data_IF_964760190951
#
_entry.id   IF_964760190951
#
_cell.length_a   1.000
_cell.length_b   1.000
_cell.length_c   1.000
_cell.angle_alpha   90.00
_cell.angle_beta   90.00
_cell.angle_gamma   90.00
#
_symmetry.space_group_name_H-M   'P 1'
#
loop_
_entity.id
_entity.type
_entity.pdbx_description
1 polymer ?
#
# COMPACT_ATOMS: atom_id res chain seq x y z
N UNK A 1 13.23 -44.54 49.57
CA UNK A 1 12.92 -44.78 48.40
C UNK A 1 11.79 -43.88 47.64
N UNK A 2 12.29 -42.79 47.16
CA UNK A 2 12.65 -42.69 45.83
C UNK A 2 11.51 -42.97 44.53
N UNK A 3 10.48 -41.85 44.02
CA UNK A 3 10.95 -41.27 43.49
C UNK A 3 9.84 -40.44 43.20
N UNK A 4 10.36 -38.70 43.16
CA UNK A 4 9.83 -37.58 42.83
C UNK A 4 9.92 -37.58 41.67
N UNK A 5 9.15 -37.58 40.50
CA UNK A 5 9.34 -37.02 39.22
C UNK A 5 8.34 -35.65 38.87
N UNK A 6 9.34 -34.84 38.84
CA UNK A 6 9.51 -33.59 38.32
C UNK A 6 9.58 -33.48 36.96
N UNK A 7 8.57 -33.21 36.37
CA UNK A 7 7.88 -33.26 34.94
C UNK A 7 8.49 -31.75 34.77
N UNK A 8 9.52 -31.65 34.22
CA UNK A 8 9.78 -29.85 33.57
C UNK A 8 9.02 -29.70 32.37
N UNK A 9 8.20 -28.24 33.29
CA UNK A 9 7.47 -27.30 32.65
C UNK A 9 8.53 -27.15 31.40
N UNK A 10 9.17 -27.42 29.97
CA UNK A 10 9.40 -27.14 28.78
C UNK A 10 8.40 -25.91 27.80
N UNK A 11 7.72 -24.78 28.56
CA UNK A 11 7.23 -23.68 27.93
C UNK A 11 7.99 -22.79 27.14
N UNK A 12 8.15 -23.50 26.27
CA UNK A 12 9.25 -22.77 24.83
C UNK A 12 8.09 -21.76 24.42
N UNK A 13 8.54 -20.23 25.08
CA UNK A 13 8.20 -19.37 24.72
C UNK A 13 8.47 -19.04 23.36
N UNK A 14 7.77 -19.74 22.68
CA UNK A 14 7.71 -18.34 21.49
C UNK A 14 7.05 -17.17 21.72
N UNK A 15 7.84 -16.77 21.76
CA UNK A 15 7.63 -15.33 21.32
C UNK A 15 7.37 -14.98 20.04
N UNK A 16 5.94 -15.06 20.00
CA UNK A 16 5.00 -14.53 18.69
C UNK A 16 5.28 -13.10 18.91
N UNK A 17 6.02 -12.54 18.28
CA UNK A 17 6.62 -11.06 17.92
C UNK A 17 5.18 -10.98 17.05
N UNK A 18 3.92 -10.35 18.26
CA UNK A 18 2.80 -9.85 17.00
C UNK A 18 3.16 -9.04 16.30
N UNK A 19 3.62 -9.16 15.31
CA UNK A 19 3.63 -8.28 14.20
C UNK A 19 3.03 -6.90 14.24
N UNK A 20 3.06 -5.71 14.36
CA UNK A 20 1.93 -4.83 14.52
C UNK A 20 0.82 -5.31 13.52
N UNK A 21 -0.51 -5.09 13.60
CA UNK A 21 -1.51 -5.61 12.53
C UNK A 21 -0.78 -4.35 11.60
N UNK A 22 -0.92 -5.14 10.35
CA UNK A 22 -0.81 -3.91 8.90
C UNK A 22 -1.79 -2.79 8.99
N UNK A 23 -2.69 -1.96 9.99
CA UNK A 23 -4.01 -0.80 10.01
C UNK A 23 -3.46 0.14 8.83
N UNK A 24 -4.16 -0.07 8.05
CA UNK A 24 -4.50 1.14 7.02
C UNK A 24 -4.45 2.42 7.87
N UNK A 25 -3.06 3.17 7.49
CA UNK A 25 -3.00 4.14 8.74
C UNK A 25 -3.48 6.01 7.47
N UNK A 26 -4.40 6.72 8.10
CA UNK A 26 -5.11 7.47 7.23
C UNK A 26 -4.10 8.80 7.35
N UNK A 27 -3.55 8.99 6.73
CA UNK A 27 -2.35 10.39 6.60
C UNK A 27 -2.92 11.66 6.62
N UNK A 28 -4.13 11.69 5.73
CA UNK A 28 -4.73 13.28 5.13
C UNK A 28 -6.02 13.14 4.92
N UNK A 29 -6.64 14.10 5.15
CA UNK A 29 -8.11 14.35 4.76
C UNK A 29 -8.36 15.72 4.33
N UNK A 30 -9.31 15.78 3.21
CA UNK A 30 -9.44 16.84 2.44
C UNK A 30 -11.03 16.68 2.08
N UNK A 31 -11.62 18.43 2.08
CA UNK A 31 -12.96 18.29 1.54
C UNK A 31 -13.01 17.43 -0.08
N UNK A 32 -14.06 17.70 -0.18
CA UNK A 32 -14.60 16.65 -1.52
C UNK A 32 -14.56 17.93 -2.49
N UNK A 33 -14.12 17.45 -3.85
CA UNK A 33 -14.36 18.42 -4.92
C UNK A 33 -15.57 18.97 -5.14
N UNK A 34 -16.38 20.71 -5.62
CA UNK A 34 -17.29 20.78 -5.68
C UNK A 34 -17.68 20.47 -7.26
N UNK A 35 -18.07 18.82 -7.35
CA UNK A 35 -18.04 18.71 -8.71
C UNK A 35 -19.63 18.99 -9.11
N UNK A 36 -20.03 19.18 -10.40
CA UNK A 36 -21.46 19.27 -10.59
C UNK A 36 -22.39 17.67 -11.04
N UNK A 37 -21.34 17.14 -11.53
CA UNK A 37 -21.88 14.70 -11.83
C UNK A 37 -20.50 14.16 -11.05
N UNK A 38 -21.08 13.47 -11.24
CA UNK A 38 -20.69 12.07 -10.42
C UNK A 38 -19.41 11.24 -11.62
N UNK A 39 -17.94 11.26 -10.56
CA UNK A 39 -17.11 11.09 -11.16
C UNK A 39 -16.90 9.26 -11.57
N UNK A 40 -16.43 8.64 -12.59
CA UNK A 40 -16.57 7.71 -13.15
C UNK A 40 -15.22 6.54 -12.92
N UNK A 41 -14.30 7.48 -12.89
CA UNK A 41 -12.99 6.69 -12.81
C UNK A 41 -12.07 8.11 -12.19
N UNK A 42 -10.78 7.47 -11.10
CA UNK A 42 -10.05 8.09 -10.39
C UNK A 42 -8.50 8.32 -10.52
N UNK A 43 -7.74 8.79 -11.34
CA UNK A 43 -6.03 8.93 -11.00
C UNK A 43 -5.60 10.18 -10.20
N UNK A 44 -4.05 9.69 -9.86
CA UNK A 44 -3.31 10.42 -9.21
C UNK A 44 -2.17 10.74 -9.51
N UNK A 45 -2.14 12.26 -9.92
CA UNK A 45 -0.59 12.36 -10.91
C UNK A 45 0.54 12.63 -9.53
N UNK A 46 2.11 12.73 -10.05
CA UNK A 46 3.27 12.65 -9.83
C UNK A 46 2.76 13.67 -8.42
N UNK A 47 2.54 15.20 -8.90
CA UNK A 47 1.94 16.03 -7.99
C UNK A 47 1.43 16.05 -6.76
N UNK A 48 0.34 14.83 -6.93
CA UNK A 48 -0.48 14.47 -6.10
C UNK A 48 -1.72 14.67 -6.68
N UNK A 49 -2.32 15.65 -7.83
CA UNK A 49 -3.44 15.99 -8.21
C UNK A 49 -4.42 14.81 -8.22
N UNK A 50 -5.16 15.15 -8.15
CA UNK A 50 -6.65 13.79 -7.86
C UNK A 50 -7.13 14.44 -9.44
N UNK A 51 -7.12 13.09 -10.80
CA UNK A 51 -7.90 13.46 -11.78
C UNK A 51 -8.81 12.96 -11.98
N UNK A 52 -10.16 13.02 -12.41
CA UNK A 52 -11.57 12.17 -12.21
C UNK A 52 -12.10 12.72 -13.59
N UNK A 53 -12.81 11.49 -14.27
CA UNK A 53 -13.89 11.09 -15.41
C UNK A 53 -14.94 11.76 -15.26
N UNK A 54 -15.46 12.93 -15.96
CA UNK A 54 -17.23 13.85 -15.81
C UNK A 54 -17.78 13.79 -17.21
N UNK A 55 -18.16 12.08 -17.31
CA UNK A 55 -18.40 11.56 -18.38
C UNK A 55 -20.00 12.58 -18.95
N UNK A 56 -20.54 12.80 -17.95
CA UNK A 56 -21.88 13.72 -18.12
C UNK A 56 -21.70 15.23 -18.79
N UNK A 57 -20.35 15.62 -17.82
CA UNK A 57 -19.82 17.21 -18.62
C UNK A 57 -19.13 16.53 -19.85
N UNK A 58 -18.62 15.64 -20.17
CA UNK A 58 -17.90 15.69 -21.45
C UNK A 58 -16.51 16.16 -21.26
N UNK A 59 -16.26 16.01 -20.56
CA UNK A 59 -14.71 16.56 -19.65
C UNK A 59 -13.61 16.00 -18.20
N UNK A 60 -12.61 16.17 -18.40
CA UNK A 60 -12.13 15.60 -16.81
C UNK A 60 -11.72 16.69 -16.13
N UNK A 61 -12.03 16.38 -14.71
CA UNK A 61 -11.08 17.53 -13.48
C UNK A 61 -9.95 17.28 -13.11
N UNK A 62 -9.41 17.77 -13.03
CA UNK A 62 -7.81 18.22 -11.49
C UNK A 62 -8.09 18.75 -10.75
N UNK A 63 -8.20 18.03 -9.68
CA UNK A 63 -8.55 18.48 -8.01
C UNK A 63 -6.85 18.53 -7.42
N UNK A 64 -6.74 19.34 -6.70
CA UNK A 64 -5.66 20.13 -5.96
C UNK A 64 -6.03 20.56 -4.94
N UNK A 65 -6.11 20.26 -3.42
CA UNK A 65 -6.84 20.41 -2.14
C UNK A 65 -6.22 22.22 -1.96
N UNK A 66 -5.08 22.86 -2.31
CA UNK A 66 -5.18 24.09 -1.85
C UNK A 66 -4.72 24.91 -3.21
N UNK A 67 -5.07 24.50 -4.32
CA UNK A 67 -4.93 24.95 -5.49
C UNK A 67 -6.64 24.81 -6.27
N UNK A 68 -7.44 24.13 -5.78
CA UNK A 68 -8.92 24.21 -6.03
C UNK A 68 -9.10 23.33 -7.36
N UNK A 69 -10.22 23.01 -8.03
CA UNK A 69 -10.67 22.37 -9.43
C UNK A 69 -10.31 23.15 -10.81
N UNK A 70 -9.97 22.17 -11.54
CA UNK A 70 -9.88 22.72 -12.99
C UNK A 70 -10.09 22.25 -13.66
N UNK A 71 -11.47 22.26 -14.69
CA UNK A 71 -11.76 21.26 -15.22
C UNK A 71 -11.42 21.48 -17.25
N UNK A 72 -11.32 20.47 -17.72
CA UNK A 72 -10.60 20.29 -18.78
C UNK A 72 -11.69 19.56 -19.96
N UNK A 73 -12.23 20.32 -20.87
CA UNK A 73 -13.14 19.90 -21.80
C UNK A 73 -12.38 19.12 -22.79
N UNK A 74 -13.44 17.44 -23.27
CA UNK A 74 -12.46 17.17 -23.67
C UNK A 74 -13.64 16.77 -25.31
N UNK A 75 -14.47 17.14 -24.69
CA UNK A 75 -15.25 17.10 -26.20
C UNK A 75 -16.47 15.12 -26.19
N UNK A 76 -16.31 14.72 -25.44
CA UNK A 76 -16.63 13.59 -25.70
C UNK A 76 -16.45 12.76 -24.03
N UNK A 77 -17.41 11.43 -23.50
CA UNK A 77 -17.86 11.18 -22.41
C UNK A 77 -16.73 10.33 -21.89
N UNK A 78 -15.41 10.26 -21.80
CA UNK A 78 -14.89 9.76 -21.07
C UNK A 78 -15.24 8.84 -19.33
N UNK A 79 -14.95 7.90 -19.40
CA UNK A 79 -15.56 6.93 -18.35
C UNK A 79 -14.58 6.52 -17.81
N UNK A 80 -13.11 6.01 -18.11
CA UNK A 80 -12.28 5.47 -17.49
C UNK A 80 -10.81 6.97 -18.10
N UNK A 81 -9.60 6.49 -16.69
CA UNK A 81 -8.53 7.41 -16.90
C UNK A 81 -7.43 6.38 -16.96
N UNK A 82 -5.98 6.72 -17.30
CA UNK A 82 -4.77 6.37 -16.60
C UNK A 82 -3.84 7.56 -16.79
N UNK A 83 -3.03 7.42 -16.02
CA UNK A 83 -1.95 8.51 -15.65
C UNK A 83 -0.26 7.98 -15.61
N UNK A 84 -0.01 8.16 -16.53
CA UNK A 84 1.82 8.30 -16.69
C UNK A 84 2.54 8.99 -17.73
N UNK A 85 3.66 9.22 -17.02
CA UNK A 85 4.63 9.82 -17.70
C UNK A 85 4.26 11.45 -17.97
N UNK A 86 3.45 11.93 -17.02
CA UNK A 86 3.13 13.35 -17.00
C UNK A 86 1.83 13.76 -17.53
N UNK A 87 1.28 12.26 -18.28
CA UNK A 87 -0.17 12.60 -19.31
C UNK A 87 -1.08 12.04 -18.82
N UNK A 88 -2.45 12.38 -18.78
CA UNK A 88 -3.40 11.47 -18.07
C UNK A 88 -4.48 10.70 -19.42
N UNK A 89 -4.30 9.44 -20.25
CA UNK A 89 -4.95 9.41 -21.20
C UNK A 89 -6.29 8.85 -20.60
N UNK A 90 -7.35 9.90 -21.36
CA UNK A 90 -8.82 9.64 -21.12
C UNK A 90 -9.71 9.50 -22.17
N UNK A 91 -10.37 7.82 -21.85
CA UNK A 91 -11.21 7.71 -23.01
C UNK A 91 -12.42 6.70 -22.14
N UNK A 92 -12.90 6.14 -22.89
CA UNK A 92 -14.55 5.45 -23.13
C UNK A 92 -14.12 4.27 -23.91
N UNK A 93 -14.36 3.13 -22.91
CA UNK A 93 -14.60 1.62 -23.17
C UNK A 93 -15.63 1.41 -24.34
N UNK A 94 -15.36 0.88 -25.62
CA UNK A 94 -16.50 0.71 -26.42
C UNK A 94 -16.30 1.81 -27.23
N UNK A 95 -15.60 2.94 -27.05
CA UNK A 95 -16.18 3.71 -28.21
C UNK A 95 -13.95 3.87 -29.18
N UNK A 96 -14.84 5.07 -29.86
CA UNK A 96 -13.36 5.00 -30.64
C UNK A 96 -12.27 6.38 -30.32
N UNK A 97 -12.94 6.86 -29.12
CA UNK A 97 -12.13 8.02 -28.92
C UNK A 97 -11.18 8.17 -27.49
N UNK A 98 -10.42 9.26 -27.36
CA UNK A 98 -9.20 9.13 -26.60
C UNK A 98 -8.85 10.38 -26.51
N UNK A 99 -8.07 11.27 -25.57
CA UNK A 99 -7.24 12.19 -25.32
C UNK A 99 -6.56 11.90 -24.15
N UNK A 100 -5.28 12.70 -24.67
CA UNK A 100 -4.08 12.62 -23.92
C UNK A 100 -4.24 14.37 -23.15
N UNK A 101 -3.91 14.36 -22.02
CA UNK A 101 -4.09 16.05 -21.25
C UNK A 101 -3.03 15.89 -20.10
N UNK A 102 -2.10 16.60 -20.80
CA UNK A 102 -0.65 17.40 -19.92
C UNK A 102 -1.42 17.42 -18.47
N UNK A 103 -0.69 16.87 -18.07
CA UNK A 103 -0.73 16.86 -16.50
C UNK A 103 -0.72 18.27 -15.48
N UNK A 104 0.55 19.11 -16.15
CA UNK A 104 0.86 19.84 -15.20
C UNK A 104 0.12 21.10 -15.78
N UNK A 105 -0.20 21.17 -17.11
CA UNK A 105 -0.66 22.57 -17.59
C UNK A 105 -2.15 22.12 -18.05
N UNK A 106 -2.98 20.88 -17.70
CA UNK A 106 -4.09 21.15 -17.62
C UNK A 106 -4.56 21.00 -19.14
N UNK A 107 -4.30 20.59 -20.10
CA UNK A 107 -4.46 21.22 -21.59
C UNK A 107 -4.86 19.69 -22.39
N UNK A 108 -5.42 19.75 -22.97
CA UNK A 108 -5.38 18.46 -24.16
C UNK A 108 -4.13 19.00 -25.41
N UNK A 109 -3.49 17.94 -25.18
CA UNK A 109 -2.18 18.01 -26.14
C UNK A 109 -2.53 17.17 -27.19
N UNK A 110 -3.30 15.80 -27.27
CA UNK A 110 -3.56 15.22 -28.27
C UNK A 110 -5.18 14.41 -28.42
N UNK A 111 -5.39 13.83 -29.43
CA UNK A 111 -7.19 13.55 -29.55
C UNK A 111 -6.82 12.58 -30.89
N UNK A 112 -7.89 11.24 -30.58
CA UNK A 112 -7.84 10.81 -31.87
C UNK A 112 -9.62 10.19 -31.67
N UNK A 113 -10.13 9.67 -32.47
CA UNK A 113 -11.11 8.55 -33.12
C UNK A 113 -11.28 7.74 -34.10
N UNK A 114 -9.94 7.28 -34.28
CA UNK A 114 -9.23 6.45 -35.29
C UNK A 114 -10.46 5.24 -35.15
N UNK A 115 -10.70 4.29 -36.27
CA UNK A 115 -11.86 2.80 -36.10
C UNK A 115 -10.74 2.04 -35.31
N UNK A 116 -12.17 0.91 -34.72
CA UNK A 116 -11.17 0.52 -33.70
C UNK A 116 -12.32 0.89 -32.30
N UNK A 117 -12.94 -0.29 -31.61
CA UNK A 117 -13.38 0.22 -30.07
C UNK A 117 -12.10 -0.12 -29.35
N UNK A 118 -12.47 1.19 -28.49
CA UNK A 118 -10.97 0.60 -27.23
C UNK A 118 -11.65 0.08 -26.46
N UNK A 119 -10.90 -1.51 -25.90
CA UNK A 119 -11.56 -2.01 -24.38
C UNK A 119 -10.67 -1.16 -23.53
N UNK A 120 -8.99 -1.05 -23.54
CA UNK A 120 -8.49 -0.26 -22.23
C UNK A 120 -7.42 0.35 -22.73
N UNK A 121 -7.07 0.90 -22.14
CA UNK A 121 -5.56 1.67 -22.03
C UNK A 121 -4.65 1.16 -20.96
N UNK A 122 -3.54 0.75 -21.29
CA UNK A 122 -2.31 0.42 -19.88
C UNK A 122 -1.39 1.97 -20.29
N UNK A 123 -0.69 1.72 -19.13
CA UNK A 123 0.40 2.04 -18.79
C UNK A 123 1.77 1.62 -18.57
N UNK A 124 2.95 1.59 -19.72
CA UNK A 124 3.92 1.07 -19.69
C UNK A 124 5.34 1.51 -19.67
N UNK A 125 6.23 1.26 -19.85
CA UNK A 125 7.66 2.16 -19.59
C UNK A 125 7.68 3.32 -20.85
N UNK A 126 7.58 4.52 -20.41
CA UNK A 126 7.69 5.57 -21.37
C UNK A 126 6.49 5.52 -22.20
N UNK A 127 5.57 5.44 -21.95
CA UNK A 127 4.61 5.01 -23.40
C UNK A 127 3.21 4.33 -22.65
N UNK A 128 1.84 4.27 -23.29
CA UNK A 128 1.04 3.96 -23.32
C UNK A 128 0.33 2.88 -24.41
N UNK A 129 -0.35 1.32 -23.84
CA UNK A 129 -0.77 0.72 -24.68
C UNK A 129 -2.00 1.19 -25.09
N UNK A 130 -2.61 1.04 -26.42
CA UNK A 130 -4.43 0.83 -26.74
C UNK A 130 -4.56 -0.47 -27.00
N UNK A 131 -5.45 -0.81 -26.37
CA UNK A 131 -6.06 -2.32 -26.72
C UNK A 131 -7.46 -1.61 -27.37
N UNK A 132 -7.40 -2.38 -28.69
CA UNK A 132 -8.64 -1.50 -29.27
C UNK A 132 -9.10 -3.28 -30.03
N UNK A 133 -10.42 -3.79 -29.86
CA UNK A 133 -11.28 -4.20 -30.73
C UNK A 133 -11.47 -4.00 -31.67
N UNK A 134 -12.00 -5.65 -32.80
CA UNK A 134 -12.48 -5.22 -33.85
C UNK A 134 -13.54 -6.36 -34.27
N UNK A 135 -14.42 -6.43 -34.95
CA UNK A 135 -15.15 -7.51 -35.30
C UNK A 135 -14.37 -9.32 -35.03
N UNK A 136 -13.24 -8.95 -35.50
CA UNK A 136 -12.50 -10.42 -35.93
C UNK A 136 -11.35 -10.32 -35.14
N UNK A 137 -10.23 -9.42 -34.63
CA UNK A 137 -9.27 -9.38 -33.95
C UNK A 137 -8.88 -8.72 -32.49
N UNK A 138 -8.32 -7.95 -31.91
CA UNK A 138 -7.47 -7.14 -31.31
C UNK A 138 -5.91 -6.87 -31.88
N UNK A 139 -6.12 -5.13 -31.61
CA UNK A 139 -4.62 -4.40 -31.93
C UNK A 139 -4.25 -3.60 -31.13
N UNK A 140 -2.70 -4.25 -30.49
CA UNK A 140 -2.75 -3.77 -29.54
C UNK A 140 -1.58 -2.50 -30.43
N UNK A 141 -2.16 -0.75 -29.74
CA UNK A 141 -1.33 0.15 -30.16
C UNK A 141 -0.43 0.83 -29.26
N UNK A 142 1.09 0.89 -29.56
CA UNK A 142 1.92 1.93 -28.38
C UNK A 142 2.06 2.56 -29.02
N UNK A 143 1.64 3.78 -27.93
CA UNK A 143 1.32 5.06 -28.15
C UNK A 143 2.56 6.26 -26.96
N UNK A 144 3.66 6.83 -28.07
CA UNK A 144 4.27 8.09 -27.20
C UNK A 144 3.38 9.53 -25.95
N UNK A 145 3.52 9.36 -25.26
CA UNK A 145 2.98 10.43 -24.55
C UNK A 145 2.18 11.98 -25.56
N UNK A 146 2.91 11.42 -26.80
CA UNK A 146 2.05 12.70 -27.81
C UNK A 146 1.31 12.22 -28.49
N UNK A 147 0.64 11.02 -28.40
CA UNK A 147 0.48 10.27 -29.07
C UNK A 147 0.31 9.59 -30.31
N UNK A 148 1.88 9.90 -30.41
CA UNK A 148 2.24 9.20 -32.08
C UNK A 148 2.73 7.17 -31.67
N UNK A 149 1.75 6.87 -32.60
CA UNK A 149 1.64 5.45 -32.85
C UNK A 149 3.49 5.08 -33.26
N UNK A 150 3.97 4.36 -32.07
CA UNK A 150 5.63 3.43 -32.67
C UNK A 150 5.73 1.95 -32.32
N UNK A 151 4.62 1.82 -31.91
CA UNK A 151 4.38 -0.40 -32.60
C UNK A 151 3.17 -0.24 -32.44
N UNK A 152 2.64 -1.40 -33.41
CA UNK A 152 1.36 -2.04 -33.73
C UNK A 152 1.95 -3.95 -32.96
N UNK A 153 0.72 -4.38 -32.25
CA UNK A 153 0.85 -5.86 -32.47
C UNK A 153 -0.88 -6.39 -32.91
N UNK A 154 -0.75 -7.58 -33.78
CA UNK A 154 -2.08 -7.83 -33.65
C UNK A 154 -2.66 -9.03 -33.37
N UNK A 155 -3.46 -9.52 -31.91
CA UNK A 155 -3.60 -10.54 -31.07
C UNK A 155 -4.87 -11.11 -32.22
N UNK A 156 -4.19 -12.07 -33.25
CA UNK A 156 -5.60 -12.73 -34.27
C UNK A 156 -5.70 -14.12 -33.07
N UNK A 157 -6.65 -14.81 -33.45
CA UNK A 157 -7.60 -16.26 -33.11
C UNK A 157 -7.80 -16.28 -31.73
N UNK A 158 -7.33 -15.12 -30.62
CA UNK A 158 -8.33 -14.96 -29.63
C UNK A 158 -9.25 -13.54 -29.12
N UNK A 159 -10.39 -14.41 -28.44
CA UNK A 159 -11.22 -12.67 -28.41
C UNK A 159 -10.77 -12.57 -27.12
N UNK A 160 -10.68 -11.17 -26.62
CA UNK A 160 -10.10 -10.99 -25.89
C UNK A 160 -11.40 -10.25 -24.22
N UNK A 161 -11.43 -10.57 -23.92
CA UNK A 161 -12.49 -9.84 -22.29
C UNK A 161 -12.71 -7.99 -23.14
N UNK A 162 -14.49 -7.99 -23.17
CA UNK A 162 -14.19 -6.47 -22.93
C UNK A 162 -13.77 -5.18 -21.71
N UNK A 163 -13.75 -4.46 -21.12
CA UNK A 163 -13.37 -3.46 -19.94
C UNK A 163 -12.42 -3.84 -19.36
N UNK A 164 -11.68 -3.23 -18.70
CA UNK A 164 -10.20 -3.70 -17.98
C UNK A 164 -9.45 -5.01 -18.44
N UNK A 165 -9.12 -5.08 -19.57
CA UNK A 165 -8.84 -6.14 -19.76
C UNK A 165 -7.48 -6.74 -20.13
N UNK A 166 -6.52 -5.42 -19.84
CA UNK A 166 -4.90 -5.59 -19.52
C UNK A 166 -4.84 -4.65 -18.04
N UNK A 167 -3.24 -5.17 -18.11
CA UNK A 167 -2.42 -4.51 -17.43
C UNK A 167 -1.01 -4.35 -17.49
N UNK A 168 -0.66 -3.21 -17.77
CA UNK A 168 0.49 -2.74 -18.33
C UNK A 168 1.70 -2.95 -16.95
N UNK A 169 3.07 -3.31 -17.29
CA UNK A 169 4.24 -2.91 -17.13
C UNK A 169 5.57 -3.03 -17.18
N UNK A 170 6.42 -2.16 -17.45
CA UNK A 170 7.61 -1.63 -18.15
C UNK A 170 7.11 -2.72 -19.39
N UNK A 171 7.98 -3.40 -20.17
CA UNK A 171 7.87 -3.42 -21.39
C UNK A 171 6.86 -4.79 -22.00
N UNK A 172 5.87 -5.04 -21.15
CA UNK A 172 4.53 -6.02 -21.00
C UNK A 172 3.36 -5.47 -20.98
N UNK A 173 2.85 -5.95 -21.50
CA UNK A 173 1.12 -6.00 -21.29
C UNK A 173 0.61 -7.54 -21.12
N UNK A 174 -0.18 -7.46 -20.06
CA UNK A 174 -0.84 -8.80 -19.85
C UNK A 174 -2.35 -8.57 -20.19
N UNK A 175 -2.80 -9.23 -21.18
CA UNK A 175 -4.31 -8.78 -21.51
C UNK A 175 -5.08 -10.69 -20.95
N UNK A 176 -6.45 -10.18 -20.37
CA UNK A 176 -7.50 -11.13 -20.46
C UNK A 176 -7.89 -11.60 -21.38
N UNK A 177 -8.18 -13.14 -21.96
CA UNK A 177 -8.73 -14.04 -22.74
C UNK A 177 -10.45 -14.11 -22.54
N UNK A 178 -11.26 -13.99 -23.80
CA UNK A 178 -12.81 -14.69 -22.89
C UNK A 178 -12.90 -15.93 -22.27
N UNK A 179 -12.37 -16.75 -22.57
CA UNK A 179 -11.90 -18.18 -22.64
C UNK A 179 -11.27 -18.44 -21.51
N UNK A 180 -10.39 -17.20 -20.62
CA UNK A 180 -9.60 -17.37 -19.35
C UNK A 180 -8.35 -17.57 -18.79
N UNK A 181 -7.72 -17.63 -20.32
CA UNK A 181 -6.17 -17.82 -20.41
C UNK A 181 -5.99 -16.26 -20.33
N UNK A 182 -4.55 -16.54 -19.89
CA UNK A 182 -3.78 -14.69 -19.42
C UNK A 182 -2.87 -14.71 -20.97
N UNK A 183 -2.76 -13.46 -21.68
CA UNK A 183 -1.75 -13.28 -22.47
C UNK A 183 -0.39 -12.38 -21.90
N UNK A 184 0.95 -12.68 -22.19
CA UNK A 184 1.82 -11.69 -22.46
C UNK A 184 2.36 -10.97 -23.65
N UNK A 185 2.74 -9.96 -23.74
CA UNK A 185 2.76 -9.19 -24.91
C UNK A 185 4.02 -8.39 -24.21
N UNK A 186 4.92 -9.21 -25.25
CA UNK A 186 6.42 -8.47 -24.79
C UNK A 186 6.56 -6.77 -26.21
N UNK A 187 6.79 -5.61 -25.83
CA UNK A 187 6.68 -4.32 -26.43
C UNK A 187 7.72 -4.45 -27.50
N UNK A 188 7.27 -4.01 -29.19
CA UNK A 188 8.88 -4.48 -29.95
C UNK A 188 8.65 -5.36 -30.57
N UNK A 189 7.93 -6.82 -29.91
CA UNK A 189 7.83 -8.09 -30.01
C UNK A 189 6.61 -8.72 -31.02
N UNK A 190 6.37 -9.48 -31.54
CA UNK A 190 5.57 -10.08 -32.85
C UNK A 190 4.88 -11.21 -31.67
N UNK A 191 3.61 -11.92 -31.49
CA UNK A 191 2.91 -12.69 -31.03
C UNK A 191 2.89 -11.82 -29.39
N UNK A 192 3.10 -13.67 -28.61
CA UNK A 192 2.18 -13.50 -27.55
C UNK A 192 2.82 -14.75 -27.08
N UNK A 193 2.98 -14.87 -25.26
CA UNK A 193 2.65 -16.44 -24.73
C UNK A 193 1.22 -16.06 -24.00
N UNK A 194 0.52 -17.64 -23.75
CA UNK A 194 -0.62 -17.78 -23.72
C UNK A 194 -0.08 -18.53 -22.13
N UNK A 195 -1.29 -18.15 -20.72
CA UNK A 195 -1.33 -19.13 -19.71
C UNK A 195 -2.44 -19.37 -19.58
N UNK A 196 -2.06 -20.54 -19.39
CA UNK A 196 -3.55 -21.24 -18.81
C UNK A 196 -4.37 -21.08 -17.57
N UNK A 197 -5.11 -20.22 -17.44
CA UNK A 197 -5.32 -20.52 -15.87
C UNK A 197 -6.63 -21.24 -15.38
N UNK A 198 -6.57 -21.65 -14.08
CA UNK A 198 -7.65 -22.84 -13.39
C UNK A 198 -9.11 -21.98 -13.31
N UNK A 199 -9.11 -20.75 -12.96
CA UNK A 199 -10.42 -19.79 -13.56
C UNK A 199 -9.94 -18.58 -13.29
N UNK A 200 -10.99 -18.55 -14.28
CA UNK A 200 -10.86 -17.08 -15.17
C UNK A 200 -10.47 -15.77 -14.27
N UNK A 201 -9.83 -14.72 -14.69
CA UNK A 201 -9.53 -13.79 -13.76
C UNK A 201 -10.48 -12.79 -14.20
N UNK A 202 -11.00 -11.84 -13.62
CA UNK A 202 -11.52 -10.64 -13.00
C UNK A 202 -10.95 -9.52 -13.05
N UNK A 203 -9.79 -9.46 -11.86
CA UNK A 203 -9.19 -8.43 -12.10
C UNK A 203 -7.83 -8.65 -12.55
N UNK A 204 -6.74 -7.84 -13.45
CA UNK A 204 -5.63 -7.93 -13.00
C UNK A 204 -4.91 -6.41 -12.57
N UNK A 205 -3.70 -6.41 -11.80
CA UNK A 205 -2.19 -5.60 -12.13
C UNK A 205 -0.94 -5.99 -11.79
N UNK A 206 -0.44 -5.13 -12.59
CA UNK A 206 1.40 -5.84 -12.84
C UNK A 206 1.82 -4.38 -12.01
N UNK A 207 3.11 -5.03 -12.64
CA UNK A 207 4.79 -4.39 -11.60
C UNK A 207 5.57 -5.11 -11.99
N UNK A 208 6.75 -4.09 -12.75
CA UNK A 208 7.76 -5.30 -12.41
C UNK A 208 7.83 -6.78 -13.47
N UNK A 209 7.30 -6.44 -14.83
CA UNK A 209 7.27 -7.31 -15.60
C UNK A 209 6.26 -8.28 -15.57
N UNK A 210 5.54 -8.82 -14.08
CA UNK A 210 4.55 -9.45 -13.44
C UNK A 210 3.41 -9.07 -13.36
N UNK A 211 2.38 -10.15 -13.13
CA UNK A 211 0.94 -9.66 -13.43
C UNK A 211 0.36 -10.67 -12.18
N UNK A 212 -0.55 -10.00 -11.04
CA UNK A 212 -1.60 -10.10 -10.28
C UNK A 212 -3.13 -10.82 -11.33
N UNK A 213 -3.32 -12.25 -11.64
CA UNK A 213 -4.44 -12.15 -11.94
C UNK A 213 -5.22 -12.79 -10.25
N UNK A 214 -6.89 -12.11 -10.40
CA UNK A 214 -7.42 -11.89 -9.56
C UNK A 214 -8.93 -12.86 -10.04
N UNK A 215 -9.46 -14.16 -9.58
CA UNK A 215 -10.38 -14.76 -9.88
C UNK A 215 -11.46 -14.38 -8.95
N UNK A 216 -12.46 -14.31 -9.45
CA UNK A 216 -14.34 -14.15 -8.33
C UNK A 216 -14.41 -14.78 -7.13
N UNK A 217 -13.54 -15.84 -7.12
CA UNK A 217 -13.30 -16.81 -5.55
C UNK A 217 -12.55 -16.25 -4.75
N UNK A 218 -11.62 -15.08 -5.10
CA UNK A 218 -10.16 -14.73 -4.52
C UNK A 218 -9.13 -15.43 -4.09
N UNK A 219 -9.36 -16.30 -5.53
CA UNK A 219 -7.62 -16.94 -5.55
C UNK A 219 -6.83 -15.86 -6.35
N UNK A 220 -5.60 -15.92 -6.01
CA UNK A 220 -4.59 -14.83 -6.75
C UNK A 220 -3.36 -15.75 -7.18
N UNK A 221 -3.45 -15.38 -8.50
CA UNK A 221 -1.99 -15.75 -9.04
C UNK A 221 -1.02 -14.94 -9.38
N UNK A 222 -0.17 -14.91 -8.59
CA UNK A 222 1.11 -13.80 -9.34
C UNK A 222 1.87 -14.78 -10.32
N UNK A 223 2.77 -14.38 -12.16
CA UNK A 223 2.67 -14.62 -12.87
C UNK A 223 3.43 -13.67 -13.87
N UNK A 224 4.72 -14.05 -14.07
CA UNK A 224 5.67 -13.65 -14.90
C UNK A 224 5.70 -14.27 -15.99
N UNK A 225 6.70 -13.51 -16.98
CA UNK A 225 7.02 -14.17 -18.33
C UNK A 225 7.59 -15.84 -18.15
N UNK A 226 8.38 -16.25 -16.71
CA UNK A 226 9.11 -17.66 -17.08
C UNK A 226 7.87 -18.76 -16.40
N UNK A 227 6.53 -17.98 -16.04
CA UNK A 227 5.82 -18.63 -15.46
C UNK A 227 5.01 -18.02 -14.02
N UNK A 228 4.10 -19.30 -13.64
CA UNK A 228 3.80 -19.22 -12.40
C UNK A 228 4.54 -18.77 -11.37
N UNK A 229 4.51 -18.00 -10.37
CA UNK A 229 5.21 -17.78 -9.22
C UNK A 229 4.63 -18.07 -7.61
N UNK A 230 3.58 -17.78 -7.65
CA UNK A 230 2.47 -18.21 -6.27
C UNK A 230 1.34 -17.71 -6.93
N UNK A 231 0.70 -18.76 -5.42
CA UNK A 231 -0.96 -18.91 -5.89
C UNK A 231 -1.11 -18.27 -4.17
N UNK A 232 -2.32 -17.48 -3.95
CA UNK A 232 -2.73 -17.16 -2.70
C UNK A 232 -4.00 -17.64 -3.11
N UNK A 233 -4.68 -18.00 -2.12
CA UNK A 233 -6.36 -17.63 -1.76
C UNK A 233 -6.48 -17.07 -0.81
N UNK A 234 -7.25 -15.58 -1.39
CA UNK A 234 -7.71 -15.23 0.10
C UNK A 234 -8.89 -15.04 0.97
N UNK A 235 -9.74 -16.47 0.33
CA UNK A 235 -11.07 -15.91 1.04
C UNK A 235 -11.75 -14.84 0.71
N UNK A 236 -11.68 -13.89 -0.08
CA UNK A 236 -12.44 -12.61 -0.32
C UNK A 236 -13.40 -13.26 -2.06
N UNK A 237 -14.35 -12.32 -1.59
CA UNK A 237 -14.96 -12.34 -3.34
C UNK A 237 -14.67 -11.48 -4.28
N UNK A 238 -13.48 -11.47 -5.01
CA UNK A 238 -13.14 -10.42 -6.12
C UNK A 238 -14.73 -10.01 -6.82
N UNK A 239 -14.84 -8.80 -7.33
CA UNK A 239 -16.14 -8.35 -8.20
C UNK A 239 -15.70 -7.55 -9.18
N UNK A 240 -16.05 -7.58 -10.61
CA UNK A 240 -16.03 -6.52 -11.36
C UNK A 240 -16.01 -5.06 -10.74
N UNK A 241 -15.49 -3.96 -10.68
CA UNK A 241 -15.34 -2.92 -9.74
C UNK A 241 -14.90 -2.39 -8.60
N UNK A 242 -14.21 -4.03 -8.34
CA UNK A 242 -13.24 -3.62 -6.79
C UNK A 242 -11.96 -3.02 -7.68
N UNK A 243 -11.21 -2.49 -7.02
CA UNK A 243 -9.85 -2.34 -7.32
C UNK A 243 -8.26 -3.12 -6.89
N UNK A 244 -7.55 -2.78 -7.69
CA UNK A 244 -6.42 -3.84 -7.54
C UNK A 244 -5.27 -3.30 -7.97
N UNK A 245 -4.23 -3.41 -6.91
CA UNK A 245 -2.89 -2.07 -6.94
C UNK A 245 -1.91 -3.41 -7.05
N UNK A 246 -0.93 -3.10 -7.67
CA UNK A 246 0.23 -4.15 -8.04
C UNK A 246 1.48 -2.87 -6.57
N UNK A 247 1.87 -3.42 -5.85
CA UNK A 247 2.60 -2.43 -5.16
C UNK A 247 4.19 -3.12 -4.95
N UNK A 248 5.13 -2.31 -4.44
CA UNK A 248 6.33 -2.83 -4.32
C UNK A 248 6.37 -4.24 -3.90
N UNK A 249 7.48 -4.61 -4.05
CA UNK A 249 8.09 -6.19 -2.84
C UNK A 249 7.54 -7.21 -3.01
N UNK A 250 6.78 -7.06 -4.84
CA UNK A 250 5.82 -8.14 -4.67
C UNK A 250 4.55 -8.64 -4.21
N UNK A 251 4.03 -6.86 -3.71
CA UNK A 251 2.46 -7.15 -3.15
C UNK A 251 1.65 -6.64 -3.57
N UNK A 252 0.40 -7.01 -3.65
CA UNK A 252 -1.04 -6.27 -3.88
C UNK A 252 -1.91 -5.89 -2.86
N UNK A 253 -2.41 -5.26 -3.26
CA UNK A 253 -3.66 -4.80 -2.59
C UNK A 253 -5.01 -4.50 -3.64
N UNK A 254 -5.99 -5.22 -2.70
CA UNK A 254 -7.36 -5.36 -3.42
C UNK A 254 -8.32 -4.24 -2.92
N UNK A 255 -8.84 -3.67 -2.81
CA UNK A 255 -10.12 -2.66 -2.53
C UNK A 255 -11.55 -3.01 -2.94
N UNK A 256 -12.40 -3.49 -2.02
CA UNK A 256 -13.68 -4.23 -2.37
C UNK A 256 -14.47 -3.03 -1.88
N UNK A 257 -15.03 -2.55 -2.93
CA UNK A 257 -16.01 -1.24 -2.78
C UNK A 257 -17.30 -1.78 -2.10
N UNK A 258 -17.52 -2.75 -2.13
CA UNK A 258 -18.92 -4.01 -1.44
C UNK A 258 -18.58 -4.16 -0.17
N UNK A 259 -17.54 -4.67 0.02
CA UNK A 259 -17.57 -5.42 1.12
C UNK A 259 -16.28 -4.44 2.06
N UNK A 260 -16.42 -3.49 1.54
CA UNK A 260 -15.88 -1.71 2.18
C UNK A 260 -14.30 -2.43 3.26
N UNK A 261 -13.56 -3.51 2.60
CA UNK A 261 -12.31 -3.80 2.69
C UNK A 261 -11.24 -3.95 1.97
N UNK A 262 -9.98 -3.68 2.36
CA UNK A 262 -8.69 -3.69 1.71
C UNK A 262 -8.53 -5.48 2.61
N UNK A 263 -7.91 -5.97 1.59
CA UNK A 263 -6.81 -7.12 1.53
C UNK A 263 -5.38 -7.03 0.61
N UNK A 264 -4.89 -7.03 1.60
CA UNK A 264 -3.18 -7.11 1.37
C UNK A 264 -2.83 -8.21 1.02
N UNK A 265 -2.21 -8.56 0.33
CA UNK A 265 -0.62 -10.08 -0.24
C UNK A 265 0.14 -9.59 -0.28
N UNK A 266 1.56 -10.60 0.81
CA UNK A 266 2.54 -10.27 0.48
C UNK A 266 3.39 -11.25 0.95
N UNK A 267 3.88 -11.74 -0.32
CA UNK A 267 4.34 -13.61 -0.19
C UNK A 267 2.93 -14.53 0.09
N UNK A 268 3.20 -15.50 1.23
CA UNK A 268 2.08 -16.32 1.24
C UNK A 268 0.97 -15.74 2.67
N UNK A 269 1.06 -14.42 2.49
CA UNK A 269 0.70 -13.51 4.01
C UNK A 269 -0.58 -12.95 3.19
N UNK A 270 -2.11 -13.32 3.79
CA UNK A 270 -2.94 -12.59 3.70
C UNK A 270 -3.83 -11.45 4.52
N UNK A 271 -3.82 -10.16 4.54
CA UNK A 271 -4.40 -9.30 5.93
C UNK A 271 -5.29 -8.94 5.11
N UNK A 272 -6.72 -8.77 6.38
CA UNK A 272 -7.77 -8.12 5.57
C UNK A 272 -8.00 -7.17 6.57
N UNK A 273 -8.79 -6.02 6.25
CA UNK A 273 -9.17 -4.87 7.05
C UNK A 273 -10.14 -4.24 6.58
N UNK A 274 -11.07 -3.72 7.72
CA UNK A 274 -12.32 -3.00 7.69
C UNK A 274 -11.35 -1.32 7.27
N UNK A 275 -12.07 -0.68 6.14
CA UNK A 275 -12.14 0.60 5.87
C UNK A 275 -12.34 1.32 7.15
N UNK A 276 -12.65 2.38 7.16
CA UNK A 276 -13.03 3.61 8.05
C UNK A 276 -14.33 3.93 7.17
N UNK A 277 -14.08 4.46 6.00
CA UNK A 277 -15.23 4.76 5.06
C UNK A 277 -15.23 4.07 4.66
N UNK A 278 -16.91 3.69 3.41
CA UNK A 278 -16.93 3.63 2.01
C UNK A 278 -16.50 4.61 1.09
N UNK A 279 -16.02 3.95 0.10
CA UNK A 279 -15.56 5.14 -0.93
C UNK A 279 -16.26 5.09 -2.25
N UNK A 280 -16.17 5.78 -3.51
CA UNK A 280 -16.84 6.00 -4.42
C UNK A 280 -15.75 5.32 -5.21
N UNK A 281 -14.62 6.11 -6.07
CA UNK A 281 -13.59 5.57 -6.55
C UNK A 281 -12.45 5.86 -5.32
N UNK A 282 -11.16 4.97 -6.21
CA UNK A 282 -9.80 4.75 -5.45
C UNK A 282 -8.95 4.36 -6.21
N UNK A 283 -7.64 5.34 -6.19
CA UNK A 283 -6.52 5.53 -7.09
C UNK A 283 -5.03 5.01 -6.05
N UNK A 284 -4.18 4.78 -6.63
CA UNK A 284 -2.95 4.88 -6.06
C UNK A 284 -1.93 6.19 -6.10
N UNK A 285 -1.37 6.94 -5.13
CA UNK A 285 -0.65 7.99 -5.38
C UNK A 285 0.78 7.73 -4.61
N UNK A 286 1.67 7.62 -5.79
CA UNK A 286 2.81 6.57 -6.02
C UNK A 286 2.96 5.31 -5.83
N UNK A 287 3.95 4.93 -4.42
CA UNK A 287 4.02 3.15 -4.85
C UNK A 287 3.24 2.58 -3.59
N UNK A 288 2.97 3.72 -2.60
CA UNK A 288 2.73 2.99 -0.91
C UNK A 288 1.55 3.77 -0.60
N UNK A 289 0.69 4.48 -1.29
CA UNK A 289 -0.49 5.33 -0.73
C UNK A 289 -1.82 5.10 -1.67
N UNK A 290 -3.08 5.32 -0.65
CA UNK A 290 -4.25 5.20 -1.92
C UNK A 290 -5.10 6.58 -1.71
N UNK A 291 -5.52 7.16 -2.47
CA UNK A 291 -6.76 8.24 -2.39
C UNK A 291 -7.75 7.35 -2.29
N UNK A 292 -8.73 7.76 -1.61
CA UNK A 292 -10.32 7.23 -1.20
C UNK A 292 -11.05 8.39 -1.55
N UNK A 293 -12.15 8.48 -2.40
CA UNK A 293 -13.27 9.70 -2.88
C UNK A 293 -14.31 9.20 -2.05
N UNK A 294 -14.85 9.95 -1.35
CA UNK A 294 -16.36 9.38 -0.51
C UNK A 294 -17.17 10.29 -0.53
N UNK A 295 -17.68 10.46 -1.49
CA UNK A 295 -19.01 11.35 -2.04
C UNK A 295 -20.11 11.44 -0.80
N UNK A 296 -20.34 10.10 0.12
CA UNK A 296 -21.57 10.29 0.76
C UNK A 296 -21.11 11.15 1.87
N UNK A 297 -20.25 11.80 2.80
CA UNK A 297 -19.31 12.17 3.41
C UNK A 297 -18.96 13.32 2.93
N UNK A 298 -18.71 13.33 1.49
CA UNK A 298 -18.22 14.23 0.73
C UNK A 298 -16.49 14.84 1.50
N UNK A 299 -16.01 13.50 1.56
CA UNK A 299 -14.40 13.92 1.97
C UNK A 299 -13.55 13.15 0.98
N UNK A 300 -12.44 13.32 0.63
CA UNK A 300 -10.70 12.69 0.16
C UNK A 300 -10.10 12.64 1.31
N UNK A 301 -9.81 11.13 1.51
CA UNK A 301 -8.93 10.51 2.10
C UNK A 301 -7.40 10.30 2.14
N UNK A 302 -6.96 10.10 2.39
CA UNK A 302 -5.28 9.75 1.55
C UNK A 302 -4.88 8.43 2.97
N UNK A 303 -5.03 6.90 2.31
CA UNK A 303 -4.20 6.18 3.72
C UNK A 303 -3.25 5.10 2.79
N UNK A 304 -2.38 5.67 3.92
CA UNK A 304 -0.98 4.71 3.26
C UNK A 304 -0.99 3.09 3.41
N UNK A 305 -0.06 2.44 2.66
CA UNK A 305 -0.21 0.96 2.45
C UNK A 305 1.38 0.82 2.25
N UNK A 306 1.80 1.57 3.08
CA UNK A 306 3.70 1.05 2.86
C UNK A 306 3.84 0.92 4.73
N UNK A 307 4.79 -0.31 4.65
CA UNK A 307 5.00 -0.78 5.58
C UNK A 307 6.50 0.03 6.91
N UNK A 308 6.43 -0.27 7.71
CA UNK A 308 7.76 0.47 8.29
C UNK A 308 8.87 0.27 8.24
N UNK A 309 10.09 0.89 8.00
CA UNK A 309 11.36 0.45 8.08
C UNK A 309 11.56 -0.08 9.66
N UNK A 310 12.69 -0.91 8.88
CA UNK A 310 12.83 -1.88 10.63
C UNK A 310 14.42 -1.64 10.52
N UNK A 311 14.71 -1.38 12.15
CA UNK A 311 16.36 -1.38 12.15
C UNK A 311 16.87 -2.53 13.13
N UNK A 312 16.86 -3.37 12.02
CA UNK A 312 17.36 -4.84 12.96
C UNK A 312 18.78 -5.00 13.98
N UNK A 313 20.09 -4.06 13.54
CA UNK A 313 20.81 -3.82 14.42
C UNK A 313 21.26 -2.64 14.41
N UNK A 314 21.94 -1.99 15.76
CA UNK A 314 22.83 -0.73 15.82
C UNK A 314 23.62 -0.80 16.64
N UNK A 315 24.74 0.21 16.68
CA UNK A 315 25.86 -0.08 17.52
C UNK A 315 26.47 1.67 17.37
N UNK A 316 26.62 2.24 18.45
CA UNK A 316 27.73 3.40 18.57
C UNK A 316 29.20 3.18 19.08
N UNK A 317 30.25 3.66 18.56
CA UNK A 317 31.67 3.62 19.23
C UNK A 317 31.97 4.47 19.11
N UNK A 318 32.90 5.55 20.06
CA UNK A 318 33.84 6.52 20.86
C UNK A 318 34.93 6.18 19.48
N UNK A 319 35.13 6.98 18.79
CA UNK A 319 36.44 7.34 17.92
C UNK A 319 37.78 7.60 19.64
N UNK A 320 38.95 7.80 18.52
CA UNK A 320 40.21 7.93 19.59
C UNK A 320 40.29 9.22 20.16
N UNK A 321 39.45 10.67 19.31
CA UNK A 321 39.96 11.75 19.87
C UNK A 321 38.72 11.58 20.92
N UNK A 322 37.88 11.03 20.92
CA UNK A 322 36.70 11.40 21.72
C UNK A 322 35.64 12.08 21.59
N UNK A 323 35.75 13.01 20.46
CA UNK A 323 34.95 13.75 19.97
C UNK A 323 34.55 13.64 19.11
N UNK A 324 34.61 11.81 18.36
CA UNK A 324 33.69 11.86 17.08
C UNK A 324 32.86 10.69 17.84
N UNK A 325 31.94 9.92 17.51
CA UNK A 325 30.86 8.86 17.22
C UNK A 325 30.94 8.28 15.97
N UNK A 326 31.19 7.04 15.67
CA UNK A 326 31.12 5.95 14.29
C UNK A 326 29.94 5.39 14.93
N UNK A 327 28.70 5.65 14.32
CA UNK A 327 27.50 4.65 14.22
C UNK A 327 27.46 3.84 13.06
N UNK A 328 26.66 2.93 13.33
CA UNK A 328 26.59 1.83 12.17
C UNK A 328 25.20 0.70 12.71
N UNK A 329 24.31 0.39 11.77
CA UNK A 329 23.40 -0.05 11.32
C UNK A 329 23.14 -0.61 10.10
N UNK A 330 21.94 -1.41 10.52
CA UNK A 330 21.25 -2.33 9.15
C UNK A 330 19.85 -1.72 9.53
N UNK A 331 19.37 -1.11 8.60
CA UNK A 331 18.30 -0.70 7.93
C UNK A 331 17.52 -1.55 7.07
N UNK A 332 16.67 -1.54 7.07
CA UNK A 332 15.82 -2.23 5.71
C UNK A 332 14.01 -1.77 5.65
N UNK A 333 14.26 -0.97 4.58
CA UNK A 333 12.53 -0.88 4.51
C UNK A 333 11.97 -1.65 3.60
N UNK A 334 10.40 -2.62 3.72
CA UNK A 334 10.45 -3.70 3.16
C UNK A 334 9.62 -3.24 1.69
N UNK A 335 9.31 -2.06 1.61
CA UNK A 335 8.79 -1.40 0.24
C UNK A 335 10.18 -0.81 -0.68
N UNK A 336 11.24 -0.26 -0.06
CA UNK A 336 12.08 -0.30 -0.72
C UNK A 336 12.04 0.94 -1.02
N UNK A 337 11.50 2.00 -0.36
CA UNK A 337 10.76 3.89 -0.25
C UNK A 337 11.41 4.51 0.48
N UNK A 338 12.61 4.41 1.21
CA UNK A 338 13.38 4.92 2.31
C UNK A 338 13.43 6.60 1.58
N UNK A 339 12.71 7.37 2.82
CA UNK A 339 13.06 9.07 2.24
C UNK A 339 14.04 9.73 1.74
N UNK A 340 14.48 10.32 1.17
CA UNK A 340 15.67 11.14 0.95
C UNK A 340 16.59 11.63 2.32
N UNK A 341 17.68 11.39 2.63
CA UNK A 341 18.62 11.60 3.20
C UNK A 341 18.11 10.66 4.93
N UNK A 342 17.75 9.56 4.77
CA UNK A 342 17.57 8.64 5.64
C UNK A 342 17.71 7.42 5.29
N UNK A 343 18.63 6.37 5.99
CA UNK A 343 18.83 6.66 7.82
C UNK A 343 19.62 7.36 8.08
N UNK A 344 19.47 8.36 9.17
CA UNK A 344 20.04 9.42 9.66
C UNK A 344 20.32 8.96 11.17
N UNK A 345 21.90 9.12 11.56
CA UNK A 345 22.24 9.16 12.71
C UNK A 345 22.48 10.80 13.60
N UNK A 346 21.95 10.50 14.45
CA UNK A 346 21.45 11.82 15.90
C UNK A 346 22.54 11.45 17.11
N UNK A 347 22.96 12.63 17.34
CA UNK A 347 23.35 13.01 18.67
C UNK A 347 22.82 13.79 19.82
N UNK A 348 22.29 13.82 20.52
CA UNK A 348 21.10 14.88 21.53
C UNK A 348 22.09 14.84 23.29
N UNK A 349 22.59 16.44 23.04
CA UNK A 349 22.66 16.71 24.69
C UNK A 349 21.81 18.20 24.92
N UNK A 350 21.00 17.54 25.69
CA UNK A 350 20.44 18.13 26.39
C UNK A 350 19.07 19.05 24.47
N UNK A 351 19.33 20.44 24.84
CA UNK A 351 18.61 20.75 23.89
C UNK A 351 19.10 20.55 22.40
N UNK A 352 20.47 20.39 22.19
CA UNK A 352 21.38 20.56 21.40
C UNK A 352 21.50 19.06 20.46
N UNK A 353 21.10 19.25 19.13
CA UNK A 353 21.30 18.12 17.99
C UNK A 353 22.03 17.95 17.02
N UNK A 354 23.04 17.03 17.00
CA UNK A 354 23.98 16.87 15.28
C UNK A 354 23.10 16.15 15.34
N UNK A 355 23.08 15.73 13.28
CA UNK A 355 22.73 14.64 12.95
C UNK A 355 23.25 15.01 11.10
N UNK A 356 23.53 13.35 11.16
CA UNK A 356 24.03 13.38 9.89
C UNK A 356 23.49 11.96 9.05
N UNK A 357 23.27 12.57 7.95
CA UNK A 357 22.91 10.57 6.85
C UNK A 357 23.81 9.66 6.73
N UNK A 358 23.57 8.98 7.00
CA UNK A 358 24.24 7.47 6.93
C UNK A 358 24.71 6.85 5.57
N UNK A 359 25.72 6.56 5.09
CA UNK A 359 26.06 6.34 3.86
C UNK A 359 26.04 4.59 3.98
N UNK A 360 25.69 4.22 2.63
CA UNK A 360 25.26 2.68 2.98
C UNK A 360 26.89 2.01 2.20
N UNK A 361 27.26 0.53 2.79
CA UNK A 361 28.08 -0.17 2.56
C UNK A 361 27.32 -1.28 2.47
N UNK A 362 26.86 -1.97 1.23
CA UNK A 362 26.29 -3.21 1.08
C UNK A 362 24.92 -3.31 2.36
N UNK A 363 24.98 -3.68 3.43
CA UNK A 363 23.74 -3.89 4.16
C UNK A 363 23.71 -3.01 5.07
N UNK A 364 25.02 -2.21 5.18
CA UNK A 364 25.37 -1.19 6.72
C UNK A 364 25.60 0.14 6.48
N UNK A 365 24.47 0.79 7.04
CA UNK A 365 24.68 2.32 6.85
C UNK A 365 25.74 2.48 8.30
N UNK A 366 26.72 3.61 7.43
CA UNK A 366 27.70 4.09 8.47
C UNK A 366 27.50 5.46 8.82
N UNK A 367 27.96 6.11 9.83
CA UNK A 367 28.01 7.75 10.29
C UNK A 367 29.21 8.22 11.00
N UNK A 368 29.56 9.37 11.03
CA UNK A 368 30.38 9.77 12.07
C UNK A 368 29.59 11.25 12.31
N UNK A 369 29.40 11.19 13.93
CA UNK A 369 28.55 12.18 14.50
C UNK A 369 29.87 13.05 15.21
N UNK A 370 29.78 14.62 15.25
CA UNK A 370 31.02 15.25 16.13
C UNK A 370 30.04 15.37 17.38
N UNK A 371 30.42 15.13 18.28
CA UNK A 371 30.23 15.30 19.97
C UNK A 371 29.48 16.85 20.40
N UNK A 372 28.69 17.40 20.30
CA UNK A 372 28.07 18.70 20.59
C UNK A 372 28.74 19.28 21.97
N UNK A 373 29.32 20.39 22.07
CA UNK A 373 29.97 21.29 23.17
C UNK A 373 29.47 21.14 23.93
N UNK A 374 29.52 20.66 25.50
CA UNK A 374 29.15 20.88 26.52
C UNK A 374 28.84 19.46 27.69
N UNK A 375 28.19 19.57 28.43
CA UNK A 375 28.46 18.42 29.36
C UNK A 375 27.18 17.94 29.91
N UNK A 376 27.41 16.70 29.86
CA UNK A 376 25.75 15.53 30.30
C UNK A 376 25.87 14.28 29.94
N UNK A 377 24.37 13.62 29.71
CA UNK A 377 24.05 12.70 28.83
C UNK A 377 24.04 13.03 27.61
N UNK A 378 24.64 12.33 26.64
CA UNK A 378 24.56 12.16 24.93
C UNK A 378 23.89 11.43 24.93
N UNK A 379 22.48 11.13 24.11
CA UNK A 379 21.99 10.53 23.68
C UNK A 379 22.54 10.16 22.17
N UNK A 380 22.69 8.85 21.94
CA UNK A 380 22.51 8.66 20.27
C UNK A 380 21.91 7.91 19.92
N UNK A 381 21.04 7.70 18.35
CA UNK A 381 20.22 7.19 18.11
C UNK A 381 20.62 7.29 16.58
N UNK A 382 19.33 6.15 16.12
CA UNK A 382 19.67 6.13 14.44
C UNK A 382 17.83 6.16 14.47
N UNK A 383 17.62 6.72 13.14
CA UNK A 383 16.43 6.50 12.37
C UNK A 383 15.75 6.70 10.90
N UNK A 384 15.16 6.16 10.82
CA UNK A 384 14.80 5.69 9.29
C UNK A 384 12.94 5.89 9.01
N UNK A 385 12.91 6.63 7.99
CA UNK A 385 12.16 7.46 7.57
C UNK A 385 11.77 6.66 6.06
N UNK A 386 9.96 6.32 5.59
CA UNK A 386 10.13 5.80 4.26
C UNK A 386 8.74 7.31 3.98
N UNK A 387 8.93 7.06 2.56
CA UNK A 387 7.98 7.70 1.73
C UNK A 387 6.81 7.50 1.89
N UNK A 388 5.91 6.31 2.85
CA UNK A 388 4.98 6.49 3.39
C UNK A 388 4.47 7.52 4.96
N UNK A 389 5.76 7.95 5.83
CA UNK A 389 5.65 8.65 6.70
C UNK A 389 5.74 7.65 8.06
N UNK A 390 6.10 6.73 7.48
CA UNK A 390 6.52 5.72 8.40
C UNK A 390 8.14 5.94 9.25
N UNK A 391 8.02 6.24 10.51
CA UNK A 391 9.54 6.62 11.53
C UNK A 391 9.79 5.63 12.42
N UNK A 392 10.59 5.04 11.74
CA UNK A 392 11.05 4.15 12.99
C UNK A 392 12.44 4.55 13.60
N UNK A 393 12.52 4.68 15.14
CA UNK A 393 14.07 5.29 16.19
C UNK A 393 14.24 4.26 16.88
N UNK A 394 15.49 4.12 16.96
CA UNK A 394 16.26 3.25 17.81
C UNK A 394 17.08 3.91 18.49
N UNK A 395 17.00 4.20 20.16
CA UNK A 395 18.32 4.69 20.66
C UNK A 395 19.44 3.62 20.82
N UNK A 396 20.62 3.80 20.51
CA UNK A 396 21.57 2.98 20.29
C UNK A 396 22.71 2.69 21.19
N UNK A 397 23.01 4.28 21.53
CA UNK A 397 24.07 3.87 23.11
C UNK A 397 23.83 5.72 24.09
N UNK A 398 24.31 5.59 25.11
CA UNK A 398 24.24 6.51 25.57
C UNK A 398 25.57 7.01 26.63
N UNK A 399 26.21 8.09 26.75
CA UNK A 399 27.47 8.23 26.48
C UNK A 399 27.48 9.65 28.11
N UNK A 400 28.35 9.60 28.70
CA UNK A 400 28.62 10.98 29.49
C UNK A 400 30.26 11.74 28.91
N UNK A 401 29.38 13.31 28.56
CA UNK A 401 30.30 13.88 27.82
C UNK A 401 30.64 15.24 28.85
N UNK A 402 31.88 15.64 28.88
CA UNK A 402 32.59 16.32 29.41
C UNK A 402 33.26 17.74 28.19
N UNK A 403 32.94 19.07 28.25
CA UNK A 403 33.94 19.90 27.27
C UNK A 403 33.93 19.64 25.91
N UNK A 404 32.29 18.83 25.49
CA UNK A 404 32.51 18.58 24.26
C UNK A 404 33.27 16.91 23.70
N UNK A 405 33.86 16.17 25.21
CA UNK A 405 34.27 14.91 24.78
C UNK A 405 33.35 13.78 25.74
N UNK A 406 33.49 12.75 25.19
CA UNK A 406 32.81 11.61 25.53
C UNK A 406 34.08 10.91 26.56
N UNK A 407 33.72 11.46 28.02
CA UNK A 407 34.42 10.56 29.35
C UNK A 407 34.34 8.96 29.84
N UNK A 408 32.67 8.67 29.20
CA UNK A 408 32.23 7.48 29.99
C UNK A 408 31.30 7.11 29.07
N UNK A 409 31.25 5.98 29.08
CA UNK A 409 29.64 4.83 28.39
C UNK A 409 28.90 4.72 29.59
N UNK A 410 27.92 5.03 29.41
CA UNK A 410 26.58 4.92 29.87
C UNK A 410 25.95 2.96 29.52
N UNK A 411 25.62 2.48 30.57
CA UNK A 411 25.26 1.05 29.92
C UNK A 411 24.16 1.37 29.05
N UNK A 412 24.24 1.21 28.19
CA UNK A 412 23.40 0.50 26.77
C UNK A 412 21.88 -0.36 28.18
N UNK A 413 21.35 0.89 28.43
CA UNK A 413 19.55 -0.21 28.86
C UNK A 413 19.69 -0.97 27.40
N UNK A 414 18.97 -1.66 27.09
CA UNK A 414 18.13 -3.19 26.05
C UNK A 414 17.14 -2.26 25.37
N UNK A 415 16.81 -1.90 24.82
CA UNK A 415 15.64 -0.89 23.71
C UNK A 415 14.90 -2.26 24.67
N UNK A 416 13.72 -1.01 25.02
CA UNK A 416 12.86 -1.65 25.35
C UNK A 416 12.17 -2.36 24.58
N UNK A 417 12.29 -3.71 24.62
CA UNK A 417 11.75 -4.40 23.53
C UNK A 417 10.25 -3.96 22.83
N UNK A 418 10.14 -3.45 21.90
CA UNK A 418 8.84 -2.80 20.97
C UNK A 418 7.62 -3.29 22.20
N UNK A 419 7.56 -2.26 22.65
CA UNK A 419 6.26 -2.13 23.43
C UNK A 419 5.49 -2.59 22.58
N UNK A 420 4.20 -3.53 22.44
CA UNK A 420 3.34 -3.42 21.16
C UNK A 420 2.39 -2.46 21.81
N UNK A 421 2.16 -1.40 20.94
CA UNK A 421 1.92 0.22 21.07
C UNK A 421 0.26 -0.41 21.32
N UNK A 422 -0.20 0.29 22.83
CA UNK A 422 -0.79 0.29 23.87
C UNK A 422 -2.48 -0.06 23.11
N UNK A 423 -2.56 -0.40 21.74
CA UNK A 423 -3.63 -0.50 20.99
C UNK A 423 -4.81 -1.21 21.34
N UNK A 424 -6.12 -1.54 21.27
CA UNK A 424 -7.48 -2.05 21.52
C UNK A 424 -6.90 -2.65 22.23
N UNK A 425 -6.41 -4.42 21.63
CA UNK A 425 -5.81 -5.22 21.25
C UNK A 425 -5.72 -5.72 23.08
N UNK A 426 -5.10 -4.67 23.92
CA UNK A 426 -4.70 -5.29 25.56
C UNK A 426 -5.96 -4.77 26.24
N UNK A 427 -6.89 -4.05 25.98
CA UNK A 427 -8.13 -3.55 26.09
C UNK A 427 -9.44 -4.96 26.34
N UNK A 428 -9.09 -5.21 24.91
CA UNK A 428 -9.86 -6.53 24.70
C UNK A 428 -10.08 -8.05 25.66
N UNK A 429 -8.89 -8.54 26.03
CA UNK A 429 -8.79 -9.36 27.24
C UNK A 429 -9.35 -8.99 28.65
N UNK A 430 -8.90 -7.67 28.97
CA UNK A 430 -9.40 -6.88 29.65
C UNK A 430 -11.05 -6.25 30.00
N UNK A 431 -11.38 -6.36 28.66
CA UNK A 431 -12.95 -5.94 28.62
C UNK A 431 -13.67 -7.37 28.86
N UNK A 432 -13.29 -8.31 27.65
CA UNK A 432 -13.67 -9.48 27.99
C UNK A 432 -13.67 -10.21 29.71
N UNK A 433 -12.64 -9.74 30.36
CA UNK A 433 -12.60 -10.48 31.83
C UNK A 433 -13.56 -9.91 32.65
N UNK A 434 -13.76 -8.25 32.20
CA UNK A 434 -14.79 -7.69 32.95
C UNK A 434 -16.29 -7.62 32.82
N UNK A 435 -16.19 -8.62 31.16
CA UNK A 435 -17.77 -8.77 31.26
C UNK A 435 -17.88 -9.80 31.49
N UNK A 436 -16.98 -10.96 32.03
CA UNK A 436 -17.25 -12.52 32.19
C UNK A 436 -17.17 -11.85 33.63
N UNK A 437 -17.01 -11.37 34.41
CA UNK A 437 -16.84 -10.90 36.02
C UNK A 437 -18.09 -10.31 36.20
N UNK A 438 -18.63 -9.30 35.27
CA UNK A 438 -20.55 -9.43 35.30
C UNK A 438 -21.70 -9.75 35.81
N UNK A 439 -21.31 -10.82 34.01
CA UNK A 439 -22.28 -12.00 34.02
C UNK A 439 -21.99 -12.88 35.10
N UNK A 440 -20.88 -13.01 35.28
CA UNK A 440 -20.90 -13.92 36.59
C UNK A 440 -21.25 -13.63 38.32
N UNK A 441 -20.82 -12.51 38.44
CA UNK A 441 -21.78 -11.83 39.36
C UNK A 441 -23.31 -11.27 39.42
N UNK A 442 -23.83 -11.36 38.14
CA UNK A 442 -25.10 -11.24 37.93
C UNK A 442 -26.09 -12.53 38.12
N UNK A 443 -25.19 -13.34 37.67
CA UNK A 443 -25.50 -14.62 37.77
C UNK A 443 -25.76 -15.87 39.30
N UNK A 444 -24.50 -14.90 39.88
CA UNK A 444 -24.70 -15.26 41.77
C UNK A 444 -25.32 -14.39 42.41
N UNK A 445 -25.90 -13.29 42.04
CA UNK A 445 -27.03 -12.52 42.70
C UNK A 445 -28.55 -13.05 42.38
N UNK A 446 -28.48 -13.48 41.19
CA UNK A 446 -29.98 -14.15 40.60
C UNK A 446 -30.19 -15.38 41.49
N UNK A 447 -28.98 -16.14 41.80
CA UNK A 447 -28.83 -17.43 42.25
C UNK A 447 -29.20 -17.44 43.76
N UNK A 448 -28.71 -15.88 44.63
CA UNK A 448 -28.90 -16.04 45.53
C UNK A 448 -30.71 -15.75 46.39
N UNK A 449 -30.75 -14.67 45.19
CA UNK A 449 -32.48 -14.11 45.37
C UNK A 449 -33.53 -14.69 45.01
N UNK A 450 -32.84 -15.75 44.19
CA UNK A 450 -34.35 -17.41 43.83
C UNK A 450 -33.89 -18.26 45.00
N UNK A 451 -32.79 -18.29 45.74
CA UNK A 451 -32.75 -18.86 47.06
C UNK A 451 -33.69 -18.58 48.11
N UNK A 452 -33.09 -16.92 48.48
CA UNK A 452 -33.92 -16.36 49.44
C UNK A 452 -35.53 -16.65 49.30
N UNK A 453 -36.08 -16.53 48.14
CA UNK A 453 -37.39 -16.76 47.68
C UNK A 453 -38.13 -18.17 47.90
N UNK A 454 -37.24 -19.05 48.01
CA UNK A 454 -37.65 -20.26 47.92
C UNK A 454 -37.70 -20.50 49.52
N UNK A 455 -36.58 -20.01 50.75
CA UNK A 455 -36.95 -20.28 51.64
C UNK A 455 -38.43 -19.90 52.29
N UNK A 456 -38.83 -18.72 51.69
CA UNK A 456 -39.67 -18.15 52.84
C UNK A 456 -40.97 -18.50 52.48
N UNK A 457 -41.20 -19.49 51.33
CA UNK A 457 -42.46 -20.39 50.86
C UNK A 457 -42.89 -21.88 51.81
N UNK A 458 -41.38 -22.51 52.51
CA UNK A 458 -41.49 -23.23 53.46
C UNK A 458 -42.18 -23.02 55.29
N UNK A 459 -41.94 -21.87 55.09
CA UNK A 459 -42.88 -21.13 56.60
C UNK A 459 -44.20 -20.84 56.28
N UNK A 460 -45.12 -21.36 55.45
CA UNK A 460 -46.57 -20.67 55.18
C UNK A 460 -47.04 -22.29 54.84
N UNK A 461 -46.51 -23.56 55.47
CA UNK A 461 -47.64 -24.88 54.75
C UNK A 461 -47.75 -25.15 56.72
#
# INVERSE_FOLDING_TARGET
MHRIATLSTLTLLFSLLAIPGLGVRYLEEFEYPPLESQPSAMVVDDAGGIWLALPEEGSVARYVPEAGLRIVDLGFKATDLVYAHGVVAAFQPGSSEIAFVDAARSVVTWRSSEAGLIDDVVAVSGSFVLVKSFPTMSLLVQLTPKGEAIWENMIADKVLERNRVAAGSDEYVWLRTSEGSLLVVELGREGYKEFRMEKKPVLLASREGKVWAVDPEGGVTRISIRGVEARVNTGFTARLGDYVFALPSNRLAILSRIENILVEISGDRVSKEQLQVRFLLAAMRGSSSIVLLDASEKRVLVASLSRPPVISDASAQVLSDGQRIQVRARVSDPDEDLASGYPRAAALLGTQVVSTEMSREGEIYTAELAVPVGDGALRVYVQALDLGGNDMRLDVASFEVMGGKVVGSGSVQPPPQPQPSTGISEILPLAVEMAFFVILVTTLTLFWVSRARSRGKKRRR
#
